data_IF_813608959510
#
_entry.id   IF_813608959510
#
_cell.length_a   1.000
_cell.length_b   1.000
_cell.length_c   1.000
_cell.angle_alpha   90.00
_cell.angle_beta   90.00
_cell.angle_gamma   90.00
#
_symmetry.space_group_name_H-M   'P 1'
#
loop_
_entity.id
_entity.type
_entity.pdbx_description
1 polymer ?
#
# COMPACT_ATOMS: atom_id res chain seq x y z
N UNK A 1 -49.82 55.05 28.93
CA UNK A 1 -49.35 53.21 28.79
C UNK A 1 -48.91 53.15 27.70
N UNK A 2 -47.45 53.19 27.75
CA UNK A 2 -46.69 52.65 26.70
C UNK A 2 -46.07 51.48 27.19
N UNK A 3 -46.11 50.36 25.70
CA UNK A 3 -45.69 48.98 25.99
C UNK A 3 -44.52 48.95 25.29
N UNK A 4 -43.44 48.85 25.86
CA UNK A 4 -42.30 48.64 25.75
C UNK A 4 -42.01 47.07 25.04
N UNK A 5 -41.81 46.78 23.11
CA UNK A 5 -41.35 45.21 22.98
C UNK A 5 -40.04 45.37 23.15
N UNK A 6 -39.22 44.12 23.56
CA UNK A 6 -38.22 43.91 24.03
C UNK A 6 -37.77 42.77 23.02
N UNK A 7 -37.12 43.17 22.23
CA UNK A 7 -36.57 42.41 21.07
C UNK A 7 -35.74 41.50 21.36
N UNK A 8 -35.66 40.09 21.94
CA UNK A 8 -34.47 39.62 21.63
C UNK A 8 -33.62 39.18 20.90
N UNK A 9 -32.41 39.32 20.62
CA UNK A 9 -31.12 38.94 19.62
C UNK A 9 -30.95 37.61 19.74
N UNK A 10 -31.21 36.57 18.91
CA UNK A 10 -30.94 35.09 19.01
C UNK A 10 -29.56 35.09 18.71
N UNK A 11 -28.94 34.66 19.32
CA UNK A 11 -26.78 34.93 18.84
C UNK A 11 -26.84 33.47 18.55
N UNK A 12 -26.85 33.10 17.00
CA UNK A 12 -26.54 31.79 16.52
C UNK A 12 -25.03 31.52 16.68
N UNK A 13 -24.45 30.84 17.62
CA UNK A 13 -23.08 30.03 17.58
C UNK A 13 -22.87 28.89 16.62
N UNK A 14 -22.17 29.63 15.82
CA UNK A 14 -21.49 28.73 14.54
C UNK A 14 -20.33 28.24 15.13
N UNK A 15 -20.41 27.20 15.59
CA UNK A 15 -19.23 26.18 15.66
C UNK A 15 -18.68 25.62 14.56
N UNK A 16 -17.42 26.32 14.13
CA UNK A 16 -16.74 26.52 13.12
C UNK A 16 -15.98 25.17 14.06
N UNK A 17 -15.93 23.82 13.70
CA UNK A 17 -15.52 22.96 14.03
C UNK A 17 -13.86 22.61 13.50
N UNK A 18 -13.06 23.45 14.13
CA UNK A 18 -11.26 23.24 14.22
C UNK A 18 -11.21 21.78 13.65
N UNK A 19 -10.95 21.36 12.87
CA UNK A 19 -10.01 20.53 11.84
C UNK A 19 -9.11 20.31 12.95
N UNK A 20 -8.58 19.47 13.83
CA UNK A 20 -7.25 18.73 13.82
C UNK A 20 -6.32 19.29 12.83
N UNK A 21 -5.49 19.75 12.90
CA UNK A 21 -4.46 20.38 11.86
C UNK A 21 -3.42 18.92 11.85
N UNK A 22 -3.18 18.47 10.84
CA UNK A 22 -2.88 17.28 10.41
C UNK A 22 -1.30 17.18 10.85
N UNK A 23 -0.99 16.80 11.47
CA UNK A 23 0.76 16.40 12.36
C UNK A 23 1.62 16.01 10.93
N UNK A 24 1.27 15.37 10.20
CA UNK A 24 1.94 15.07 8.96
C UNK A 24 1.91 15.99 7.28
N UNK A 25 2.51 16.16 6.61
CA UNK A 25 2.42 16.76 5.16
C UNK A 25 1.37 15.42 4.37
N UNK A 26 0.18 16.14 3.93
CA UNK A 26 -0.59 15.27 3.00
C UNK A 26 -1.15 15.78 1.71
N UNK A 27 -1.79 15.20 0.57
CA UNK A 27 -2.72 15.93 -0.28
C UNK A 27 -4.19 15.00 -0.40
N UNK A 28 -5.07 15.46 -0.54
CA UNK A 28 -6.41 15.24 -1.34
C UNK A 28 -6.30 14.94 -2.55
N UNK A 29 -7.39 13.90 -2.65
CA UNK A 29 -7.30 13.71 -4.14
C UNK A 29 -8.54 13.23 -4.86
N UNK A 30 -9.31 13.71 -5.97
CA UNK A 30 -10.73 13.67 -5.94
C UNK A 30 -10.98 13.49 -7.91
N UNK A 31 -11.99 12.55 -8.18
CA UNK A 31 -11.87 12.32 -9.58
C UNK A 31 -13.70 13.18 -9.88
N UNK A 32 -14.41 13.11 -8.41
CA UNK A 32 -15.72 13.14 -8.29
C UNK A 32 -16.54 11.70 -8.13
N UNK A 33 -16.05 10.81 -8.13
CA UNK A 33 -16.47 9.24 -8.03
C UNK A 33 -15.72 8.96 -6.80
N UNK A 34 -14.14 8.65 -6.67
CA UNK A 34 -13.48 8.97 -5.53
C UNK A 34 -12.71 9.41 -4.95
N UNK A 35 -12.44 9.67 -3.54
CA UNK A 35 -11.52 10.35 -2.83
C UNK A 35 -10.93 9.99 -2.01
N UNK A 36 -9.39 10.38 -2.14
CA UNK A 36 -8.17 9.90 -1.60
C UNK A 36 -6.85 10.32 -1.01
N UNK A 37 -6.95 10.20 0.26
CA UNK A 37 -6.03 11.26 1.15
C UNK A 37 -4.48 10.71 1.11
N UNK A 38 -3.28 10.67 0.81
CA UNK A 38 -1.95 10.78 0.94
C UNK A 38 -1.26 11.20 1.58
N UNK A 39 -0.42 10.90 2.24
CA UNK A 39 0.33 11.00 3.32
C UNK A 39 1.68 11.30 2.30
N UNK A 40 2.68 12.30 2.35
CA UNK A 40 3.65 12.93 1.60
C UNK A 40 5.30 12.50 2.10
N UNK A 41 5.88 11.82 1.59
CA UNK A 41 7.32 11.76 2.03
C UNK A 41 8.09 12.96 2.39
N UNK A 42 8.52 12.71 3.77
CA UNK A 42 9.45 13.11 4.18
C UNK A 42 10.51 12.80 5.40
N UNK A 43 11.58 12.96 5.34
CA UNK A 43 12.50 12.36 6.39
C UNK A 43 12.47 13.17 7.67
N UNK A 44 11.64 14.03 7.97
CA UNK A 44 12.02 14.51 9.10
C UNK A 44 9.84 14.59 9.91
N UNK A 45 9.34 14.90 9.12
CA UNK A 45 7.77 15.08 9.49
C UNK A 45 6.90 13.75 9.01
N UNK A 46 7.61 13.27 8.17
CA UNK A 46 6.08 12.39 7.15
C UNK A 46 5.78 10.97 8.19
N UNK A 47 4.70 10.82 7.90
CA UNK A 47 3.79 9.66 8.39
C UNK A 47 4.99 8.64 8.52
N UNK A 48 4.99 7.78 7.51
CA UNK A 48 6.24 6.93 7.78
C UNK A 48 7.17 7.46 7.29
N UNK A 49 8.55 6.71 7.71
CA UNK A 49 10.29 7.10 7.71
C UNK A 49 11.06 5.39 8.28
N UNK A 50 10.10 4.49 8.19
CA UNK A 50 10.76 3.61 7.90
C UNK A 50 11.62 2.77 7.11
N UNK A 51 12.65 1.68 7.33
CA UNK A 51 13.55 1.21 6.24
C UNK A 51 12.75 -0.26 5.29
N UNK A 52 11.29 -0.07 5.74
CA UNK A 52 10.73 -1.57 4.89
C UNK A 52 9.70 -0.81 4.06
N UNK A 53 8.79 0.01 3.34
CA UNK A 53 8.19 0.20 2.42
C UNK A 53 8.68 1.44 2.10
N UNK A 54 8.22 1.65 0.70
CA UNK A 54 8.32 2.97 0.04
C UNK A 54 7.62 4.24 0.80
N UNK A 55 8.09 5.52 1.02
CA UNK A 55 7.87 6.86 1.56
C UNK A 55 7.06 7.05 1.09
N UNK A 56 6.36 6.75 -0.45
CA UNK A 56 5.20 7.81 -1.34
C UNK A 56 3.93 6.54 -1.68
N UNK A 57 2.88 7.57 -1.02
CA UNK A 57 1.85 6.79 -1.91
C UNK A 57 1.26 6.05 -0.46
N UNK A 58 1.47 6.54 1.22
CA UNK A 58 1.09 5.94 2.43
C UNK A 58 -0.42 6.40 2.30
N UNK A 59 -1.59 5.71 1.88
CA UNK A 59 -2.84 6.26 1.70
C UNK A 59 -4.08 5.56 3.00
N UNK A 60 -4.13 7.14 4.23
CA UNK A 60 -5.04 6.71 5.63
C UNK A 60 -6.76 6.38 5.11
N UNK A 61 -6.85 6.83 3.81
CA UNK A 61 -8.28 7.09 3.28
C UNK A 61 -8.61 6.90 2.10
N UNK A 62 -9.34 6.18 1.14
CA UNK A 62 -10.22 5.95 -0.13
C UNK A 62 -11.38 5.84 0.49
N UNK A 63 -12.47 6.60 -0.24
CA UNK A 63 -13.89 6.72 -0.46
C UNK A 63 -14.28 6.40 -1.83
N UNK A 64 -15.26 5.49 -1.68
CA UNK A 64 -16.12 5.13 -3.10
C UNK A 64 -17.27 4.88 -3.07
N UNK A 65 -18.71 5.53 -3.09
CA UNK A 65 -19.88 5.04 -3.17
C UNK A 65 -20.32 5.01 -1.70
N UNK A 66 -19.90 5.62 -0.74
CA UNK A 66 -19.90 5.45 0.86
C UNK A 66 -19.04 4.42 1.66
N UNK A 67 -18.22 3.65 0.22
CA UNK A 67 -17.70 2.47 1.10
C UNK A 67 -16.43 3.40 1.34
N UNK A 68 -15.46 2.81 2.41
CA UNK A 68 -13.93 2.83 2.98
C UNK A 68 -12.86 1.63 2.88
N UNK A 69 -12.10 1.42 1.97
CA UNK A 69 -11.12 0.79 1.38
C UNK A 69 -9.55 0.94 2.29
N UNK A 70 -9.13 1.97 2.59
CA UNK A 70 -7.82 1.78 3.73
C UNK A 70 -7.80 2.27 4.89
N UNK A 71 -7.20 2.07 5.87
CA UNK A 71 -7.46 2.82 7.40
C UNK A 71 -6.06 2.49 8.30
N UNK A 72 -6.83 2.59 9.42
CA UNK A 72 -5.50 2.01 10.32
C UNK A 72 -5.55 0.74 10.79
N UNK A 73 -5.23 -0.16 10.70
CA UNK A 73 -4.82 -1.60 10.75
C UNK A 73 -4.34 -2.18 12.00
N UNK A 74 -3.31 -1.40 12.74
CA UNK A 74 -2.10 -1.81 13.54
C UNK A 74 -2.69 -0.77 14.86
N UNK A 75 -2.17 -1.50 16.22
CA UNK A 75 -2.53 -1.08 17.32
C UNK A 75 -1.76 0.15 17.76
N UNK A 76 -0.69 0.26 17.26
CA UNK A 76 0.76 0.97 17.78
C UNK A 76 1.24 2.20 16.36
N UNK A 77 1.35 3.60 16.74
CA UNK A 77 1.85 3.76 15.39
C UNK A 77 3.12 3.90 16.27
N UNK A 78 4.23 4.23 15.29
CA UNK A 78 5.52 4.48 15.16
C UNK A 78 6.24 4.76 13.43
N UNK A 79 6.41 6.18 13.63
CA UNK A 79 6.97 6.25 12.32
C UNK A 79 7.98 5.33 11.49
N UNK A 80 8.73 4.52 12.51
CA UNK A 80 10.21 3.96 12.21
C UNK A 80 9.63 2.54 12.43
N UNK A 81 7.96 1.94 12.71
CA UNK A 81 7.94 0.98 13.00
C UNK A 81 7.96 0.20 11.32
N UNK A 82 7.89 -1.00 11.14
CA UNK A 82 8.22 -1.30 9.52
C UNK A 82 6.64 -1.25 8.91
N UNK A 83 4.98 -2.19 10.29
CA UNK A 83 4.58 -2.19 9.92
C UNK A 83 3.54 -1.24 9.89
N UNK A 84 3.96 -0.14 10.76
CA UNK A 84 3.11 1.40 10.63
C UNK A 84 2.18 1.37 10.10
N UNK A 85 2.03 1.32 8.77
CA UNK A 85 1.93 2.15 7.44
C UNK A 85 0.42 1.80 7.16
N UNK A 86 -0.23 1.99 6.05
CA UNK A 86 -1.60 2.06 5.41
C UNK A 86 -1.39 2.28 3.78
N UNK A 87 -2.71 1.41 3.26
CA UNK A 87 -3.08 1.53 1.72
C UNK A 87 -1.53 0.27 1.12
N UNK A 88 -2.15 0.88 -0.11
CA UNK A 88 -1.41 0.41 -1.56
C UNK A 88 0.18 0.64 -1.60
N UNK A 89 0.94 -0.18 -0.43
CA UNK A 89 2.52 0.80 -0.58
C UNK A 89 3.67 -0.20 -1.05
N UNK A 90 4.71 -0.15 -1.74
CA UNK A 90 5.56 -1.08 -2.41
C UNK A 90 6.03 -1.12 -1.28
N UNK A 91 7.06 -2.65 -1.31
CA UNK A 91 8.02 -2.96 -0.53
C UNK A 91 9.10 -3.92 -2.05
N UNK A 92 10.18 -2.82 -1.64
CA UNK A 92 11.32 -3.77 -2.94
C UNK A 92 12.33 -4.49 -2.18
N UNK A 93 12.69 -5.53 -2.18
CA UNK A 93 13.61 -6.34 -1.96
C UNK A 93 14.95 -5.16 -2.22
N UNK A 94 15.86 -5.84 -0.85
CA UNK A 94 17.41 -5.28 -0.73
C UNK A 94 18.12 -5.53 -2.15
N UNK A 95 18.43 -4.48 -2.70
CA UNK A 95 19.95 -5.13 -3.71
C UNK A 95 21.31 -4.69 -2.51
N UNK A 96 21.83 -5.63 -3.03
CA UNK A 96 23.37 -5.86 -2.63
C UNK A 96 23.41 -5.68 -1.03
N UNK A 97 22.10 -6.64 -0.08
CA UNK A 97 22.32 -6.90 1.62
C UNK A 97 23.54 -8.06 1.17
N UNK A 98 23.37 -9.15 0.48
CA UNK A 98 23.95 -10.13 1.26
C UNK A 98 25.31 -9.56 0.11
N UNK A 99 26.33 -9.35 -0.20
CA UNK A 99 26.78 -9.06 -0.78
C UNK A 99 27.72 -7.89 -0.52
N UNK A 100 27.42 -7.00 0.44
CA UNK A 100 27.52 -5.66 1.74
C UNK A 100 28.22 -6.38 2.70
N UNK A 101 29.20 -5.89 3.23
CA UNK A 101 29.99 -6.63 4.69
C UNK A 101 29.10 -5.63 5.25
N UNK A 102 29.44 -5.92 6.87
CA UNK A 102 29.15 -5.76 7.89
C UNK A 102 29.22 -3.81 8.23
N UNK A 103 28.13 -3.26 8.46
CA UNK A 103 28.73 -1.82 8.15
C UNK A 103 28.56 -1.26 7.46
N UNK A 104 29.08 -1.86 5.74
CA UNK A 104 29.10 -0.77 4.81
C UNK A 104 27.26 -0.88 4.54
N UNK A 105 26.86 -0.60 3.18
CA UNK A 105 25.55 0.08 2.75
C UNK A 105 25.16 -1.18 1.94
N UNK A 106 23.47 -1.20 1.76
CA UNK A 106 22.81 -2.14 0.69
C UNK A 106 21.38 -0.82 0.34
N UNK A 107 20.87 -0.99 -0.57
CA UNK A 107 20.29 -0.18 -1.52
C UNK A 107 18.51 -0.83 -1.06
N UNK A 108 17.73 -0.36 -0.27
CA UNK A 108 15.92 0.01 -0.76
C UNK A 108 15.63 1.08 -1.67
N UNK A 109 14.65 0.80 -3.00
CA UNK A 109 14.13 1.70 -3.51
C UNK A 109 13.03 1.94 -2.81
N UNK A 110 13.17 3.43 -3.01
CA UNK A 110 11.56 4.50 -2.33
C UNK A 110 11.69 4.82 -0.69
N UNK A 111 13.10 4.36 -0.42
CA UNK A 111 13.66 4.43 0.83
C UNK A 111 15.09 5.17 0.99
N UNK A 112 16.03 4.46 0.72
CA UNK A 112 17.46 4.79 0.33
C UNK A 112 18.55 4.06 0.56
N UNK A 113 19.86 4.45 0.87
CA UNK A 113 21.05 3.86 1.35
C UNK A 113 20.62 3.30 2.45
N UNK A 114 20.81 2.14 3.27
CA UNK A 114 20.37 1.34 4.44
C UNK A 114 21.87 0.83 4.67
N UNK A 115 22.14 1.29 6.47
CA UNK A 115 23.64 0.22 6.79
C UNK A 115 23.19 -1.22 7.30
N UNK A 116 23.93 -1.83 6.34
CA UNK A 116 23.86 -3.76 7.06
C UNK A 116 24.48 -3.57 8.66
N UNK A 117 23.69 -4.12 9.05
CA UNK A 117 24.12 -4.42 10.55
C UNK A 117 25.35 -5.81 10.50
N UNK A 118 25.16 -6.56 11.79
CA UNK A 118 26.14 -7.59 11.91
C UNK A 118 25.09 -8.50 11.59
N UNK A 119 24.20 -8.86 11.16
CA UNK A 119 23.29 -9.90 11.10
C UNK A 119 23.43 -10.45 9.70
N UNK A 120 23.12 -12.14 9.45
CA UNK A 120 24.21 -12.14 8.01
C UNK A 120 22.63 -12.23 7.21
N UNK A 121 21.71 -11.92 7.65
CA UNK A 121 20.47 -12.24 6.39
C UNK A 121 19.84 -10.61 6.88
N UNK A 122 19.19 -10.36 5.68
CA UNK A 122 17.84 -9.18 5.84
C UNK A 122 16.65 -9.75 6.39
N UNK A 123 15.92 -8.97 7.70
CA UNK A 123 15.08 -9.13 8.09
C UNK A 123 13.89 -7.87 7.59
N UNK A 124 13.00 -7.88 7.18
CA UNK A 124 12.34 -6.94 6.97
C UNK A 124 11.41 -6.28 8.29
N UNK A 125 11.52 -6.92 9.28
CA UNK A 125 11.20 -6.11 10.50
C UNK A 125 12.28 -5.33 11.11
N UNK A 126 13.48 -5.40 10.92
CA UNK A 126 14.54 -5.07 11.43
C UNK A 126 14.85 -3.51 11.24
N UNK A 127 14.81 -2.57 12.19
CA UNK A 127 14.81 -0.69 11.71
C UNK A 127 16.39 -0.85 11.48
N UNK A 128 16.69 -0.83 9.64
CA UNK A 128 17.55 -0.53 9.64
C UNK A 128 17.86 0.81 9.53
N UNK A 129 19.54 1.58 9.59
CA UNK A 129 19.66 2.77 9.90
C UNK A 129 20.11 3.16 8.41
N UNK A 130 19.01 4.53 7.84
CA UNK A 130 18.92 5.04 6.94
C UNK A 130 20.18 6.10 6.80
N UNK A 131 21.05 5.78 6.14
CA UNK A 131 22.46 6.80 5.24
C UNK A 131 21.83 8.13 4.63
N UNK A 132 21.29 7.36 3.82
CA UNK A 132 20.76 8.13 2.49
C UNK A 132 19.41 7.94 1.77
N UNK A 133 18.51 8.80 2.53
CA UNK A 133 17.18 9.04 1.96
C UNK A 133 16.99 9.82 0.57
N UNK A 134 17.50 9.68 -0.14
CA UNK A 134 18.22 10.85 -1.67
C UNK A 134 17.29 12.08 -0.73
N UNK A 135 16.54 12.19 -2.36
CA UNK A 135 15.70 14.12 -2.50
C UNK A 135 14.81 13.78 -2.59
N UNK A 136 13.05 14.16 -2.25
CA UNK A 136 11.99 13.85 -2.78
C UNK A 136 11.73 15.13 -3.35
N UNK A 137 10.79 15.00 -4.44
CA UNK A 137 10.33 16.01 -5.09
C UNK A 137 8.18 15.65 -5.20
N UNK A 138 7.45 16.39 -4.74
CA UNK A 138 5.79 16.03 -4.81
C UNK A 138 5.21 17.42 -5.52
N UNK A 139 4.21 16.23 -6.46
CA UNK A 139 3.81 17.39 -7.34
C UNK A 139 2.19 17.12 -7.31
N UNK A 140 0.83 17.60 -6.53
CA UNK A 140 0.18 17.39 -5.93
C UNK A 140 -0.82 18.33 -7.77
N UNK A 141 -1.94 17.72 -7.79
CA UNK A 141 -3.15 18.14 -8.75
C UNK A 141 -4.05 17.10 -8.25
N UNK A 142 -5.73 17.99 -8.92
CA UNK A 142 -6.64 17.78 -7.96
C UNK A 142 -7.20 16.19 -8.12
N UNK A 143 -6.84 15.76 -9.22
CA UNK A 143 -6.94 14.51 -9.77
C UNK A 143 -5.60 13.09 -9.12
N UNK A 144 -4.66 13.52 -8.91
CA UNK A 144 -3.18 12.62 -8.50
C UNK A 144 -2.17 13.27 -8.08
N UNK A 145 -1.10 12.61 -7.35
CA UNK A 145 0.02 12.80 -7.04
C UNK A 145 1.15 12.11 -7.07
N UNK A 146 1.94 12.98 -7.85
CA UNK A 146 3.37 12.51 -8.38
C UNK A 146 4.30 12.91 -7.50
N UNK A 147 5.27 11.83 -7.27
CA UNK A 147 6.35 11.57 -5.96
C UNK A 147 7.85 11.24 -7.73
N UNK A 148 8.76 12.10 -6.61
CA UNK A 148 10.01 11.67 -7.68
C UNK A 148 11.04 11.62 -6.44
N UNK A 149 11.60 10.26 -6.31
CA UNK A 149 12.82 10.41 -5.37
C UNK A 149 14.29 10.25 -6.48
N UNK A 150 15.27 11.11 -6.03
CA UNK A 150 16.52 10.93 -7.11
C UNK A 150 17.53 10.38 -5.68
N UNK A 151 17.91 9.25 -6.00
CA UNK A 151 19.66 9.15 -4.98
C UNK A 151 20.64 9.20 -5.52
N UNK A 152 21.78 9.76 -4.78
CA UNK A 152 22.66 9.57 -6.14
C UNK A 152 23.89 8.94 -4.41
N UNK A 153 24.54 8.26 -4.98
CA UNK A 153 25.44 7.51 -3.94
C UNK A 153 26.58 6.64 -5.02
N UNK A 154 27.58 6.44 -4.68
CA UNK A 154 29.11 5.94 -5.26
C UNK A 154 28.44 4.67 -5.73
N UNK A 155 27.66 3.61 -5.06
CA UNK A 155 28.04 2.57 -5.60
C UNK A 155 25.72 2.21 -6.29
N UNK A 156 25.50 2.63 -5.61
CA UNK A 156 24.13 3.12 -6.76
C UNK A 156 23.09 3.95 -6.85
N UNK A 157 23.04 4.39 -7.67
CA UNK A 157 22.02 6.18 -8.08
C UNK A 157 21.05 5.51 -9.07
N UNK A 158 19.88 6.24 -8.49
CA UNK A 158 18.61 5.99 -9.16
C UNK A 158 17.48 7.28 -9.58
N UNK A 159 17.11 7.20 -10.23
CA UNK A 159 15.21 7.88 -10.47
C UNK A 159 14.19 7.58 -10.43
N UNK A 160 13.56 7.23 -8.92
CA UNK A 160 12.25 7.05 -8.92
C UNK A 160 10.97 7.87 -9.23
N UNK A 161 10.18 7.36 -9.73
CA UNK A 161 8.80 8.34 -9.80
C UNK A 161 7.77 7.20 -9.57
N UNK A 162 6.95 7.68 -9.00
CA UNK A 162 5.41 6.66 -9.15
C UNK A 162 4.26 8.17 -9.04
N UNK A 163 3.21 7.65 -9.58
CA UNK A 163 2.14 8.66 -9.84
C UNK A 163 1.09 7.52 -9.29
N UNK A 164 0.26 8.67 -8.25
CA UNK A 164 -1.25 7.97 -8.10
C UNK A 164 -2.09 8.66 -8.55
N UNK A 165 -3.10 7.96 -9.77
CA UNK A 165 -3.95 8.65 -10.41
C UNK A 165 -5.09 8.48 -10.05
N UNK A 166 -6.35 8.94 -10.44
CA UNK A 166 -7.80 8.91 -10.30
C UNK A 166 -7.84 9.29 -11.40
N UNK A 167 -8.93 7.93 -12.21
CA UNK A 167 -9.31 7.90 -13.28
C UNK A 167 -10.40 8.85 -13.77
N UNK A 168 -10.28 9.96 -14.74
CA UNK A 168 -11.23 10.63 -15.00
C UNK A 168 -12.66 9.72 -14.95
N UNK A 169 -13.60 10.40 -14.61
CA UNK A 169 -15.13 9.29 -15.08
C UNK A 169 -15.24 8.06 -14.82
N UNK A 170 -14.36 7.50 -13.93
CA UNK A 170 -14.09 6.09 -13.31
C UNK A 170 -13.83 5.72 -12.22
N UNK A 171 -14.40 4.55 -11.80
CA UNK A 171 -14.13 4.49 -10.40
C UNK A 171 -13.05 3.66 -10.11
N UNK A 172 -11.54 4.11 -10.59
CA UNK A 172 -10.72 3.44 -10.71
C UNK A 172 -9.23 4.68 -10.48
N UNK A 173 -8.07 3.84 -9.81
CA UNK A 173 -6.81 4.56 -9.49
C UNK A 173 -6.04 3.66 -9.93
N UNK A 174 -5.12 4.60 -10.84
CA UNK A 174 -3.63 3.71 -11.27
C UNK A 174 -2.70 3.93 -10.50
N UNK A 175 -1.97 2.80 -9.92
CA UNK A 175 -0.11 3.04 -9.47
C UNK A 175 0.68 3.70 -11.14
N UNK A 176 1.33 4.59 -11.33
CA UNK A 176 2.26 4.73 -12.26
C UNK A 176 3.22 4.54 -12.05
N UNK A 177 4.68 4.01 -12.43
CA UNK A 177 5.76 3.61 -11.71
C UNK A 177 6.87 3.87 -12.83
N UNK A 178 8.13 4.37 -12.70
CA UNK A 178 9.48 4.46 -13.28
C UNK A 178 10.34 4.34 -12.46
N UNK A 179 11.52 3.69 -12.96
CA UNK A 179 12.53 3.26 -12.22
C UNK A 179 13.39 3.33 -13.11
N UNK A 180 14.42 4.62 -13.18
CA UNK A 180 15.52 4.50 -13.91
C UNK A 180 16.86 4.57 -13.10
N UNK A 181 18.05 3.78 -13.61
CA UNK A 181 19.47 2.87 -12.91
C UNK A 181 20.02 4.40 -13.33
N UNK A 182 20.75 4.91 -12.70
CA UNK A 182 21.32 6.56 -13.39
C UNK A 182 23.17 5.62 -12.69
N UNK A 183 23.06 4.72 -11.82
CA UNK A 183 24.27 4.32 -10.81
C UNK A 183 24.94 3.69 -12.14
N UNK A 184 26.43 2.94 -11.54
CA UNK A 184 26.83 1.70 -12.31
C UNK A 184 26.93 0.27 -12.34
N UNK A 185 25.79 0.07 -11.31
CA UNK A 185 25.70 -1.56 -11.35
C UNK A 185 24.28 -1.54 -11.71
N UNK A 186 24.47 -2.74 -11.65
CA UNK A 186 22.80 -3.55 -12.27
C UNK A 186 22.04 -3.18 -11.49
N UNK A 187 20.48 -2.94 -11.51
CA UNK A 187 19.48 -2.81 -10.11
C UNK A 187 18.85 -3.91 -10.43
N UNK A 188 19.27 -5.34 -9.61
CA UNK A 188 18.03 -6.21 -9.39
C UNK A 188 17.28 -6.64 -8.30
N UNK A 189 15.94 -6.52 -8.25
CA UNK A 189 15.29 -6.26 -7.04
C UNK A 189 13.63 -7.02 -7.30
N UNK A 190 12.84 -7.24 -6.52
CA UNK A 190 11.27 -7.70 -6.64
C UNK A 190 10.59 -6.65 -6.17
N UNK A 191 9.68 -5.94 -6.68
CA UNK A 191 8.74 -5.63 -6.00
C UNK A 191 7.23 -6.20 -5.92
N UNK A 192 6.49 -5.55 -4.79
CA UNK A 192 5.47 -5.87 -4.35
C UNK A 192 3.94 -4.74 -3.63
N UNK A 193 3.74 -4.83 -4.07
CA UNK A 193 2.51 -3.76 -3.53
C UNK A 193 1.70 -4.53 -2.15
N UNK A 194 1.74 -4.00 -1.06
CA UNK A 194 1.62 -4.68 0.50
C UNK A 194 0.23 -4.02 0.30
N UNK A 195 -1.10 -4.78 -0.15
CA UNK A 195 -2.52 -3.84 0.36
C UNK A 195 -3.00 -3.97 1.42
N UNK A 196 -2.74 -3.14 2.24
CA UNK A 196 -3.25 -3.41 3.23
C UNK A 196 -4.55 -2.66 3.58
N UNK A 197 -5.62 -3.71 2.98
CA UNK A 197 -7.32 -3.36 2.71
C UNK A 197 -7.73 -3.29 4.37
N UNK A 198 -8.54 -2.31 4.25
CA UNK A 198 -9.56 -2.06 5.77
C UNK A 198 -10.64 -1.57 4.78
N UNK A 199 -11.37 -2.63 4.32
CA UNK A 199 -12.68 -2.34 4.14
C UNK A 199 -13.75 -2.27 5.48
N UNK A 200 -14.16 -1.01 4.97
CA UNK A 200 -15.28 -0.71 5.78
C UNK A 200 -15.55 -1.10 7.49
N UNK A 201 -14.19 -0.98 7.79
CA UNK A 201 -13.53 -1.14 9.17
C UNK A 201 -14.39 -2.90 9.78
N UNK A 202 -14.66 -3.69 8.38
CA UNK A 202 -15.29 -4.60 8.93
C UNK A 202 -13.86 -5.62 9.76
N UNK A 203 -14.24 -7.11 10.48
CA UNK A 203 -13.37 -8.11 10.75
C UNK A 203 -13.04 -8.85 9.50
N UNK A 204 -11.82 -8.99 9.62
CA UNK A 204 -11.19 -9.87 8.64
C UNK A 204 -11.92 -11.45 8.84
N UNK A 205 -12.81 -11.84 7.95
CA UNK A 205 -13.84 -13.23 8.23
C UNK A 205 -14.05 -13.96 6.96
N UNK A 206 -15.02 -14.58 7.34
CA UNK A 206 -16.12 -15.62 6.22
C UNK A 206 -16.57 -14.40 5.31
N UNK A 207 -16.53 -12.81 5.44
CA UNK A 207 -17.70 -12.47 4.82
C UNK A 207 -16.93 -11.71 3.45
N UNK A 208 -15.32 -12.28 3.44
CA UNK A 208 -14.39 -11.68 2.68
C UNK A 208 -14.09 -13.16 1.71
N UNK A 209 -14.62 -12.71 0.86
CA UNK A 209 -13.90 -13.50 -0.90
C UNK A 209 -12.91 -13.04 -1.45
N UNK A 210 -11.60 -13.55 -1.82
CA UNK A 210 -10.35 -13.25 -2.45
C UNK A 210 -10.58 -14.17 -3.66
N UNK A 211 -10.83 -13.22 -4.79
CA UNK A 211 -10.63 -14.43 -6.34
C UNK A 211 -10.03 -13.71 -7.13
N UNK A 212 -9.27 -15.35 -7.90
CA UNK A 212 -8.12 -15.26 -8.80
C UNK A 212 -8.20 -15.64 -10.01
N UNK A 213 -7.75 -15.59 -10.94
CA UNK A 213 -8.32 -15.75 -12.67
C UNK A 213 -7.54 -17.23 -13.17
N UNK A 214 -6.67 -18.08 -11.64
CA UNK A 214 -6.95 -19.65 -11.55
C UNK A 214 -6.86 -19.94 -10.27
N UNK A 215 -7.10 -21.38 -10.18
CA UNK A 215 -7.40 -22.59 -9.25
C UNK A 215 -5.63 -22.45 -8.19
N UNK A 216 -5.64 -21.32 -6.88
CA UNK A 216 -4.34 -21.70 -6.59
C UNK A 216 -3.95 -22.60 -5.72
N UNK A 217 -3.15 -22.77 -5.56
CA UNK A 217 -2.43 -23.67 -4.71
C UNK A 217 -1.05 -23.16 -3.96
N UNK A 218 -1.31 -24.05 -2.25
CA UNK A 218 -0.42 -23.48 -1.69
C UNK A 218 -0.47 -23.94 -0.10
N UNK A 219 0.58 -23.35 0.58
CA UNK A 219 0.56 -23.98 1.77
C UNK A 219 0.47 -23.20 2.94
N UNK A 220 -0.01 -22.83 3.93
CA UNK A 220 -1.12 -21.78 5.00
C UNK A 220 0.09 -22.11 6.21
N UNK A 221 0.83 -23.52 6.21
CA UNK A 221 1.30 -23.74 7.18
C UNK A 221 0.78 -24.07 8.83
N UNK A 222 1.19 -23.54 9.36
CA UNK A 222 0.31 -23.53 11.14
C UNK A 222 -1.04 -22.34 11.01
N UNK A 223 -1.03 -21.53 10.07
CA UNK A 223 -2.22 -20.88 9.70
C UNK A 223 -3.34 -21.29 8.88
N UNK A 224 -3.04 -23.07 8.62
CA UNK A 224 -4.07 -23.57 7.73
C UNK A 224 -5.88 -23.15 8.51
N UNK A 225 -5.33 -23.35 10.03
CA UNK A 225 -6.81 -23.30 10.59
C UNK A 225 -8.00 -22.03 10.76
N UNK A 226 -7.24 -21.01 9.81
CA UNK A 226 -8.05 -19.72 9.68
C UNK A 226 -9.03 -19.62 8.39
N UNK A 227 -8.19 -20.43 7.36
CA UNK A 227 -8.81 -19.82 6.10
C UNK A 227 -8.14 -21.67 5.01
N UNK A 228 -8.69 -21.21 3.92
CA UNK A 228 -8.35 -22.82 2.90
C UNK A 228 -9.08 -21.86 1.41
N UNK A 229 -7.85 -22.83 0.58
CA UNK A 229 -8.38 -22.66 -0.78
C UNK A 229 -9.72 -23.24 -1.37
N UNK A 230 -10.71 -22.81 -2.20
CA UNK A 230 -11.18 -23.48 -3.29
C UNK A 230 -11.47 -23.05 -4.31
N UNK A 231 -11.57 -23.99 -5.40
CA UNK A 231 -11.73 -23.24 -6.54
C UNK A 231 -10.68 -22.40 -6.73
N UNK A 232 -10.72 -20.99 -7.39
CA UNK A 232 -9.81 -20.02 -7.20
C UNK A 232 -9.79 -19.02 -6.20
N UNK A 233 -10.57 -19.14 -5.19
CA UNK A 233 -10.59 -18.56 -4.11
C UNK A 233 -9.62 -18.85 -3.01
N UNK A 234 -9.48 -17.75 -2.34
CA UNK A 234 -9.40 -17.51 -0.67
C UNK A 234 -9.74 -17.01 0.35
N UNK A 235 -10.93 -18.25 1.01
CA UNK A 235 -11.35 -18.14 1.76
C UNK A 235 -11.20 -18.07 3.39
N UNK A 236 -11.63 -17.71 4.27
CA UNK A 236 -11.35 -17.44 5.53
C UNK A 236 -12.79 -18.46 6.37
N UNK A 237 -11.87 -19.42 7.48
CA UNK A 237 -12.81 -20.47 8.24
C UNK A 237 -13.61 -19.59 9.39
N UNK A 238 -12.87 -18.74 9.84
CA UNK A 238 -13.35 -17.77 10.64
C UNK A 238 -12.96 -16.04 10.92
N UNK A 239 -13.73 -15.57 11.81
CA UNK A 239 -12.94 -14.09 11.53
C UNK A 239 -11.66 -14.01 12.73
N UNK A 240 -11.00 -13.47 12.20
CA UNK A 240 -9.79 -13.44 12.52
C UNK A 240 -9.80 -12.58 14.09
N UNK A 241 -8.91 -13.11 15.09
CA UNK A 241 -8.72 -12.37 16.41
C UNK A 241 -7.45 -11.70 16.67
N UNK A 242 -7.36 -10.65 17.77
CA UNK A 242 -5.68 -10.87 18.09
C UNK A 242 -4.88 -11.94 18.14
N UNK A 243 -3.57 -11.74 17.58
CA UNK A 243 -2.41 -12.52 17.33
C UNK A 243 -2.84 -13.31 15.95
N UNK A 244 -3.92 -13.57 15.55
CA UNK A 244 -4.23 -14.75 13.80
C UNK A 244 -3.93 -14.13 13.15
N UNK A 245 -3.83 -14.68 12.30
CA UNK A 245 -3.39 -14.33 10.30
C UNK A 245 -3.50 -15.37 10.01
N UNK A 246 -3.52 -15.38 8.13
CA UNK A 246 -3.57 -16.29 7.48
C UNK A 246 -2.40 -15.88 6.54
N UNK A 247 -1.71 -16.70 6.07
CA UNK A 247 -0.81 -16.68 5.64
C UNK A 247 -0.32 -17.67 4.77
N UNK A 248 -0.71 -17.46 3.05
CA UNK A 248 0.15 -18.23 2.03
C UNK A 248 1.37 -17.54 1.64
N UNK A 249 2.54 -18.28 2.24
CA UNK A 249 3.96 -17.58 2.09
C UNK A 249 4.27 -17.53 0.30
N UNK A 250 3.71 -18.48 -0.75
CA UNK A 250 3.71 -18.84 -1.82
C UNK A 250 2.65 -19.53 -2.65
N UNK A 251 1.76 -18.78 -3.20
CA UNK A 251 0.82 -19.55 -4.41
C UNK A 251 1.25 -19.44 -5.23
N UNK A 252 0.94 -20.61 -5.99
CA UNK A 252 1.30 -20.99 -7.33
C UNK A 252 -0.51 -21.34 -8.10
N UNK A 253 -0.39 -21.67 -9.62
CA UNK A 253 -0.82 -22.00 -10.36
C UNK A 253 -1.15 -20.61 -11.69
N UNK A 254 -0.51 -19.53 -11.24
CA UNK A 254 -0.69 -18.85 -12.45
C UNK A 254 0.59 -19.00 -13.55
N UNK A 255 0.74 -18.01 -14.77
CA UNK A 255 1.64 -18.01 -15.95
C UNK A 255 2.60 -17.03 -15.80
N UNK A 256 3.60 -17.16 -16.88
CA UNK A 256 3.95 -15.56 -17.24
C UNK A 256 3.20 -14.63 -17.96
N UNK A 257 1.99 -14.47 -17.95
CA UNK A 257 1.03 -13.49 -18.19
C UNK A 257 0.60 -12.94 -17.33
N UNK A 258 0.68 -11.42 -17.86
CA UNK A 258 0.09 -10.16 -17.26
C UNK A 258 -1.10 -10.45 -16.90
N UNK A 259 -1.93 -11.44 -17.68
CA UNK A 259 -3.73 -11.53 -17.11
C UNK A 259 -3.75 -12.08 -15.96
N UNK A 260 -2.76 -13.06 -15.16
CA UNK A 260 -2.84 -13.86 -14.33
C UNK A 260 -2.60 -13.24 -13.11
N UNK A 261 -2.01 -11.46 -13.14
CA UNK A 261 -1.97 -10.80 -12.22
C UNK A 261 -3.57 -10.01 -11.77
N UNK A 262 -4.64 -10.32 -11.75
CA UNK A 262 -6.21 -10.74 -11.50
C UNK A 262 -6.48 -10.36 -10.04
N UNK A 263 -6.61 -10.13 -9.20
CA UNK A 263 -7.17 -10.01 -7.88
C UNK A 263 -8.21 -9.61 -7.48
N UNK A 264 -9.28 -10.17 -6.96
CA UNK A 264 -10.56 -10.07 -6.64
C UNK A 264 -10.77 -10.00 -4.88
N UNK A 265 -11.20 -8.87 -4.76
CA UNK A 265 -11.42 -8.75 -2.81
C UNK A 265 -13.09 -8.14 -3.05
N UNK A 266 -14.14 -9.07 -2.36
CA UNK A 266 -15.48 -8.68 -2.00
C UNK A 266 -15.28 -8.76 -0.49
N UNK A 267 -15.65 -7.74 0.19
CA UNK A 267 -16.84 -7.48 1.57
C UNK A 267 -18.36 -8.50 1.02
N UNK A 268 -18.77 -9.38 1.17
CA UNK A 268 -20.69 -9.92 0.65
C UNK A 268 -21.30 -9.58 2.06
N UNK A 269 -20.94 -8.84 3.29
CA UNK A 269 -21.55 -8.21 4.12
C UNK A 269 -22.01 -6.84 3.79
N UNK A 270 -20.94 -6.02 3.34
CA UNK A 270 -21.21 -4.60 3.07
C UNK A 270 -21.28 -4.48 1.63
N UNK A 271 -21.18 -5.01 0.79
CA UNK A 271 -20.95 -4.92 -1.29
C UNK A 271 -19.65 -4.28 -1.58
N UNK A 272 -18.78 -3.66 -0.75
CA UNK A 272 -17.53 -2.91 -0.98
C UNK A 272 -16.81 -3.62 -1.77
N UNK A 273 -16.27 -3.91 -2.72
CA UNK A 273 -15.42 -4.59 -3.77
C UNK A 273 -13.99 -3.75 -4.47
N UNK A 274 -13.07 -4.38 -4.53
CA UNK A 274 -12.34 -4.19 -5.46
C UNK A 274 -11.09 -5.29 -6.25
N UNK A 275 -11.00 -4.68 -7.56
CA UNK A 275 -10.19 -5.76 -8.61
C UNK A 275 -9.01 -4.71 -8.79
N UNK A 276 -8.02 -5.41 -8.55
CA UNK A 276 -6.34 -5.39 -8.81
C UNK A 276 -6.09 -6.14 -10.06
N UNK A 277 -4.95 -5.44 -10.88
CA UNK A 277 -4.32 -5.74 -12.16
C UNK A 277 -3.20 -5.13 -12.29
N UNK A 278 -2.30 -5.55 -13.18
CA UNK A 278 -1.11 -5.16 -13.48
C UNK A 278 -0.82 -5.38 -15.07
N UNK A 279 0.27 -4.56 -15.70
CA UNK A 279 0.31 -4.60 -17.07
C UNK A 279 1.93 -6.12 -16.87
N UNK A 280 2.13 -6.35 -15.70
CA UNK A 280 2.96 -7.18 -15.63
C UNK A 280 2.69 -8.41 -15.48
N UNK A 281 3.54 -9.90 -15.48
CA UNK A 281 3.11 -10.56 -14.87
C UNK A 281 3.55 -10.94 -13.56
N UNK A 282 3.17 -11.88 -12.93
CA UNK A 282 3.17 -12.19 -11.62
C UNK A 282 4.57 -13.18 -11.20
N UNK A 283 5.26 -13.09 -10.64
CA UNK A 283 6.84 -13.47 -10.24
C UNK A 283 6.39 -14.74 -9.37
N UNK A 284 5.89 -13.75 -7.95
CA UNK A 284 5.06 -14.42 -7.51
C UNK A 284 4.07 -13.85 -6.65
N UNK A 285 3.58 -14.96 -5.85
CA UNK A 285 1.93 -14.19 -5.31
C UNK A 285 2.12 -14.63 -3.80
N UNK A 286 2.26 -13.77 -2.72
CA UNK A 286 1.67 -14.32 -1.46
C UNK A 286 0.55 -13.90 -1.05
N UNK A 287 -0.10 -14.20 0.08
CA UNK A 287 -1.11 -13.60 0.89
C UNK A 287 -1.13 -13.33 2.69
N UNK A 288 -1.05 -12.43 2.63
CA UNK A 288 -1.28 -12.03 4.55
C UNK A 288 -2.80 -11.37 4.57
N UNK A 289 -2.98 -12.09 6.10
CA UNK A 289 -4.23 -11.06 6.45
C UNK A 289 -4.24 -11.06 8.11
N UNK A 290 -4.66 -10.20 8.55
CA UNK A 290 -4.87 -9.73 10.12
C UNK A 290 -6.35 -9.26 10.55
N UNK A 291 -6.45 -9.61 11.62
CA UNK A 291 -8.03 -8.91 12.28
C UNK A 291 -8.03 -8.13 10.96
N UNK A 292 -7.57 -6.95 10.91
CA UNK A 292 -8.38 -5.58 10.53
C UNK A 292 -8.02 -5.64 9.05
N UNK A 293 -7.27 -6.33 8.07
CA UNK A 293 -6.47 -5.95 6.96
C UNK A 293 -6.05 -7.03 6.02
N UNK A 294 -6.51 -7.35 5.03
CA UNK A 294 -6.48 -8.05 4.03
C UNK A 294 -5.32 -8.04 3.02
N UNK A 295 -4.15 -8.24 2.65
CA UNK A 295 -3.23 -7.94 2.00
C UNK A 295 -2.67 -9.14 1.07
N UNK A 296 -3.45 -9.22 -0.25
CA UNK A 296 -2.50 -9.86 -1.93
C UNK A 296 -1.17 -8.97 -1.75
N UNK A 297 -0.09 -10.21 -1.56
CA UNK A 297 1.22 -9.50 -2.35
C UNK A 297 1.57 -10.12 -3.30
N UNK A 298 1.10 -9.26 -4.41
CA UNK A 298 1.53 -9.68 -6.23
C UNK A 298 3.54 -9.23 -6.23
N UNK A 299 3.92 -10.28 -6.49
CA UNK A 299 5.52 -9.34 -6.77
C UNK A 299 5.68 -9.47 -7.91
N UNK A 300 6.38 -8.79 -8.93
CA UNK A 300 6.55 -8.85 -9.94
C UNK A 300 8.62 -8.50 -10.18
N UNK A 301 9.43 -8.93 -10.81
CA UNK A 301 10.17 -9.11 -10.87
C UNK A 301 10.86 -7.32 -11.98
N UNK A 302 12.41 -6.99 -11.09
CA UNK A 302 12.86 -5.70 -11.95
C UNK A 302 13.82 -6.15 -12.21
N UNK A 303 14.57 -6.37 -12.93
CA UNK A 303 15.76 -5.41 -13.81
C UNK A 303 16.21 -4.62 -14.72
N UNK A 304 17.19 -3.81 -14.21
CA UNK A 304 17.69 -2.90 -15.02
C UNK A 304 18.85 -2.19 -15.13
N UNK A 305 19.97 -2.75 -16.26
CA UNK A 305 20.97 -2.17 -16.67
C UNK A 305 21.34 -0.71 -16.30
N UNK A 306 22.92 -0.27 -16.44
CA UNK A 306 23.09 1.06 -15.65
C UNK A 306 22.55 1.76 -17.57
N UNK A 307 22.21 2.60 -16.75
CA UNK A 307 21.24 4.21 -17.90
C UNK A 307 20.00 3.52 -18.39
N UNK A 308 19.59 2.46 -18.23
CA UNK A 308 17.97 1.72 -18.59
C UNK A 308 17.08 2.43 -17.75
N UNK A 309 15.87 2.07 -18.54
CA UNK A 309 14.71 2.43 -17.58
C UNK A 309 13.55 1.47 -17.07
N UNK A 310 12.95 0.67 -16.52
CA UNK A 310 11.74 0.40 -16.05
C UNK A 310 10.72 0.70 -15.51
N UNK A 311 9.44 0.23 -16.29
CA UNK A 311 8.39 0.99 -15.94
C UNK A 311 7.46 0.08 -15.76
N UNK A 312 6.18 -0.37 -14.77
CA UNK A 312 4.89 -0.65 -14.56
C UNK A 312 3.48 0.00 -13.94
N UNK A 313 2.74 -0.56 -14.41
CA UNK A 313 1.45 0.25 -14.13
C UNK A 313 0.66 -0.99 -12.69
N UNK A 314 -0.20 -0.59 -11.66
CA UNK A 314 -1.10 -1.11 -11.41
C UNK A 314 -2.23 -0.58 -11.12
N UNK A 315 -3.26 -1.37 -11.27
CA UNK A 315 -4.58 -0.88 -11.36
C UNK A 315 -5.86 -1.50 -10.59
N UNK A 316 -6.42 -0.37 -9.59
CA UNK A 316 -7.32 -0.45 -8.88
C UNK A 316 -8.31 -0.15 -9.24
N UNK A 317 -10.04 -0.91 -9.36
CA UNK A 317 -10.94 -1.02 -10.00
C UNK A 317 -11.87 -1.13 -8.72
N UNK A 318 -12.41 -0.46 -8.16
CA UNK A 318 -13.62 -0.05 -7.42
C UNK A 318 -14.92 -0.68 -7.55
N UNK A 319 -15.70 -1.16 -7.33
CA UNK A 319 -17.21 -1.63 -7.71
C UNK A 319 -17.96 -2.00 -6.65
N UNK A 320 -19.09 -2.40 -6.30
CA UNK A 320 -20.03 -3.11 -5.63
C UNK A 320 -20.25 -3.96 -5.90
N UNK A 321 -19.86 -5.23 -5.22
CA UNK A 321 -20.51 -6.58 -5.50
C UNK A 321 -21.55 -7.09 -4.96
N UNK A 322 -21.75 -8.14 -4.93
CA UNK A 322 -23.14 -9.15 -4.84
C UNK A 322 -23.26 -8.37 -3.07
N UNK A 323 -24.02 -8.51 -2.10
CA UNK A 323 -24.27 -8.72 -1.17
C UNK A 323 -24.83 -9.91 -1.22
N UNK A 324 -24.86 -10.93 -0.30
CA UNK A 324 -25.18 -12.29 0.49
C UNK A 324 -26.49 -11.92 1.46
N UNK A 325 -27.25 -12.21 1.71
CA UNK A 325 -28.53 -11.74 2.76
C UNK A 325 -27.95 -12.68 3.63
N UNK A 326 -27.72 -13.17 5.02
CA UNK A 326 -27.62 -14.40 5.43
C UNK A 326 -29.32 -14.66 6.52
#
# INVERSE_FOLDING_TARGET
>A
MTKKYMIGALLTLVLTGSKAQDLFPDAEITNGIIRARLYLPDAENGYYRGSRFDWSGVMPELTYEGHSYFGQWFEKYDPLLHDAIMGPVEEFSPVGYDEAEAGSFFLKVGVGMLRKPQEPKYAFSTAYQIENSGSWKVKAKPDRVAFTQKLEDAQYAYVYKKTVQLTKGKPEMVLSHSLKNTGKQTLETSVYNHNFFVMDQQATGPDFVISLPFAPTGDAGNTASFGYLQENQILFQKELIKNEHLYYRSLQGFSDRASDYDIRIENQKTGAAVRITSDRPLSRLAFWSAPKTICPEPYIQVKIEPGETFTWNTFYQFYLGDMVEK
#
